data_IF_319348264144
#
_entry.id   IF_319348264144
#
_cell.length_a   1.000
_cell.length_b   1.000
_cell.length_c   1.000
_cell.angle_alpha   90.00
_cell.angle_beta   90.00
_cell.angle_gamma   90.00
#
_symmetry.space_group_name_H-M   'P 1'
#
loop_
_entity.id
_entity.type
_entity.pdbx_description
1 polymer ?
#
# COMPACT_ATOMS: atom_id res chain seq x y z
N UNK A 1 5.23 14.62 -27.01
CA UNK A 1 4.82 14.88 -25.48
C UNK A 1 5.44 15.45 -24.79
N UNK A 2 5.46 16.33 -24.17
CA UNK A 2 6.60 17.32 -23.43
C UNK A 2 6.87 16.58 -22.13
N UNK A 3 8.06 16.35 -21.70
CA UNK A 3 8.38 15.47 -20.43
C UNK A 3 7.61 15.95 -19.30
N UNK A 4 6.91 15.04 -18.14
CA UNK A 4 5.95 15.29 -17.41
C UNK A 4 6.11 14.48 -16.14
N UNK A 5 6.20 15.14 -15.09
CA UNK A 5 5.91 13.90 -14.08
C UNK A 5 5.02 13.21 -13.57
N UNK A 6 4.35 12.11 -13.41
CA UNK A 6 3.07 11.47 -13.15
C UNK A 6 3.47 10.49 -12.16
N UNK A 7 2.28 9.93 -11.19
CA UNK A 7 2.36 8.96 -10.01
C UNK A 7 1.26 8.62 -10.38
N UNK A 8 0.90 7.17 -9.88
CA UNK A 8 -0.30 6.40 -9.23
C UNK A 8 -0.29 6.54 -8.20
N UNK A 9 -1.43 6.53 -7.28
CA UNK A 9 -1.70 5.93 -5.89
C UNK A 9 -2.78 4.95 -6.09
N UNK A 10 -2.25 3.61 -6.16
CA UNK A 10 -3.11 2.02 -6.11
C UNK A 10 -3.67 1.90 -4.34
N UNK A 11 -5.54 2.15 -4.15
CA UNK A 11 -5.56 1.42 -2.97
C UNK A 11 -6.26 -0.39 -2.64
N UNK A 12 -5.88 -0.99 -2.10
CA UNK A 12 -6.13 -2.78 -2.31
C UNK A 12 -7.33 -2.74 -1.23
N UNK A 13 -8.31 -3.23 -1.96
CA UNK A 13 -9.33 -4.18 -1.32
C UNK A 13 -8.80 -4.97 -0.54
N UNK A 14 -8.80 -5.35 0.92
CA UNK A 14 -8.33 -6.88 1.77
C UNK A 14 -9.66 -7.04 2.14
N UNK A 15 -9.26 -8.94 2.14
CA UNK A 15 -10.48 -9.59 2.85
C UNK A 15 -9.53 -10.91 2.93
N UNK A 16 -9.76 -11.48 4.59
CA UNK A 16 -9.69 -12.90 5.04
C UNK A 16 -10.38 -13.95 4.97
N UNK A 17 -10.45 -14.96 3.93
CA UNK A 17 -11.50 -15.97 4.63
C UNK A 17 -11.51 -17.24 4.49
N UNK A 18 -11.52 -18.05 5.29
CA UNK A 18 -11.31 -19.61 5.86
C UNK A 18 -12.56 -20.18 5.56
N UNK A 19 -12.32 -21.02 4.28
CA UNK A 19 -13.39 -22.41 4.19
C UNK A 19 -14.75 -21.66 3.93
N UNK A 20 -14.59 -20.34 3.02
CA UNK A 20 -15.70 -18.99 2.59
C UNK A 20 -16.52 -18.82 3.38
N UNK A 21 -15.68 -18.57 4.72
CA UNK A 21 -16.69 -17.53 5.39
C UNK A 21 -15.57 -16.55 6.09
N UNK A 22 -15.61 -14.98 6.06
CA UNK A 22 -14.60 -14.33 6.56
C UNK A 22 -14.31 -14.32 7.92
N UNK A 23 -12.57 -14.25 8.11
CA UNK A 23 -12.66 -14.63 9.44
C UNK A 23 -12.17 -13.23 10.34
N UNK A 24 -11.77 -12.51 9.31
CA UNK A 24 -11.10 -10.99 10.33
C UNK A 24 -11.53 -9.83 9.76
N UNK A 25 -11.86 -9.07 10.70
CA UNK A 25 -12.28 -7.81 9.95
C UNK A 25 -10.83 -6.91 8.98
N UNK A 26 -11.63 -6.32 7.71
CA UNK A 26 -10.39 -5.57 7.05
C UNK A 26 -9.41 -4.94 7.56
N UNK A 27 -9.62 -4.21 8.84
CA UNK A 27 -8.42 -3.42 9.85
C UNK A 27 -7.63 -4.54 10.37
N UNK A 28 -8.22 -5.97 10.65
CA UNK A 28 -7.13 -6.77 11.26
C UNK A 28 -6.23 -6.87 10.33
N UNK A 29 -7.10 -7.37 9.16
CA UNK A 29 -5.74 -8.05 8.00
C UNK A 29 -4.88 -6.86 7.77
N UNK A 30 -5.38 -5.73 7.68
CA UNK A 30 -4.21 -4.66 7.05
C UNK A 30 -3.85 -4.53 8.55
N UNK A 31 -3.74 -4.18 9.63
CA UNK A 31 -2.65 -4.58 10.26
C UNK A 31 -1.75 -5.66 10.22
N UNK A 32 -2.38 -6.74 10.20
CA UNK A 32 -1.65 -8.55 10.16
C UNK A 32 -0.81 -7.59 9.30
N UNK A 33 -1.01 -7.58 8.04
CA UNK A 33 0.02 -7.25 6.73
C UNK A 33 1.28 -6.29 6.90
N UNK A 34 0.73 -4.91 7.60
CA UNK A 34 1.16 -4.26 8.24
C UNK A 34 2.90 -4.44 9.03
N UNK A 35 2.13 -5.23 9.66
CA UNK A 35 3.13 -5.34 11.47
C UNK A 35 4.72 -5.98 10.98
N UNK A 36 5.04 -6.33 9.93
CA UNK A 36 6.09 -6.32 8.92
C UNK A 36 6.66 -4.93 8.83
N UNK A 37 5.90 -4.55 8.30
CA UNK A 37 6.29 -2.62 7.92
C UNK A 37 6.47 -2.08 9.16
N UNK A 38 5.66 -1.69 10.24
CA UNK A 38 5.68 -1.18 11.12
C UNK A 38 7.07 -1.59 12.02
N UNK A 39 7.37 -2.86 12.25
CA UNK A 39 8.55 -3.27 12.51
C UNK A 39 9.84 -3.15 12.58
N UNK A 40 9.94 -2.55 10.77
CA UNK A 40 11.17 -2.30 10.36
C UNK A 40 11.32 -0.67 10.37
N UNK A 41 10.05 -0.07 9.85
CA UNK A 41 10.19 1.13 9.59
C UNK A 41 9.60 2.32 10.56
N UNK A 42 9.19 1.26 11.54
CA UNK A 42 8.31 2.18 12.52
C UNK A 42 7.18 3.44 12.54
N UNK A 43 7.03 2.97 11.18
CA UNK A 43 5.58 3.52 10.88
C UNK A 43 4.67 2.66 9.98
N UNK A 44 3.54 2.89 9.84
CA UNK A 44 2.46 2.41 8.85
C UNK A 44 2.58 2.64 7.32
N UNK A 45 3.18 4.06 7.50
CA UNK A 45 3.72 4.70 6.60
C UNK A 45 5.28 4.99 6.30
N UNK A 46 5.40 4.63 4.78
CA UNK A 46 7.19 4.40 4.58
C UNK A 46 7.28 4.65 3.17
N UNK A 47 8.73 5.25 2.88
CA UNK A 47 9.29 5.12 1.84
C UNK A 47 10.01 3.62 1.68
N UNK A 48 10.06 3.15 0.35
CA UNK A 48 10.61 1.83 -0.25
C UNK A 48 12.00 2.36 -0.85
N UNK A 49 12.90 1.65 -1.05
CA UNK A 49 14.00 1.55 -1.52
C UNK A 49 13.57 2.33 -3.28
N UNK A 50 12.85 1.88 -3.82
CA UNK A 50 12.38 2.09 -4.90
C UNK A 50 11.89 3.83 -5.26
N UNK A 51 12.09 4.49 -4.15
CA UNK A 51 11.34 5.66 -4.16
C UNK A 51 9.48 5.66 -3.86
N UNK A 52 8.67 4.50 -4.23
CA UNK A 52 7.75 4.56 -3.74
C UNK A 52 7.03 4.74 -2.31
N UNK A 53 5.41 5.05 -2.25
CA UNK A 53 5.32 5.45 -0.49
C UNK A 53 4.32 4.32 -0.34
N UNK A 54 4.78 3.55 0.72
CA UNK A 54 3.99 2.14 1.08
C UNK A 54 3.14 2.48 2.22
N UNK A 55 1.92 2.75 2.47
CA UNK A 55 0.79 3.05 3.76
C UNK A 55 -0.25 2.36 4.01
N UNK A 56 -0.65 2.69 5.22
CA UNK A 56 -1.75 2.00 5.51
C UNK A 56 -2.84 3.22 5.54
N UNK A 57 -3.84 3.59 4.69
CA UNK A 57 -5.05 4.35 4.88
C UNK A 57 -5.81 4.71 5.92
N UNK A 58 -6.21 5.31 6.20
CA UNK A 58 -7.50 5.79 7.33
C UNK A 58 -9.26 4.42 7.05
N UNK A 59 -8.82 4.38 5.70
CA UNK A 59 -9.80 3.16 5.09
C UNK A 59 -9.45 1.72 5.44
N UNK A 60 -8.63 1.57 6.14
CA UNK A 60 -7.58 0.33 6.35
C UNK A 60 -7.14 -0.23 5.37
N UNK A 61 -7.04 0.60 4.00
CA UNK A 61 -6.37 -0.20 2.66
C UNK A 61 -4.86 0.24 2.79
N UNK A 62 -4.37 -0.80 2.29
CA UNK A 62 -2.98 -0.91 2.17
C UNK A 62 -2.90 0.40 0.79
N UNK A 63 -2.36 0.92 1.04
CA UNK A 63 -1.70 1.91 -0.44
C UNK A 63 -0.14 1.86 -0.80
N UNK A 64 -0.82 1.80 -1.93
CA UNK A 64 0.94 1.98 -2.79
C UNK A 64 0.98 3.43 -3.73
N UNK A 65 2.16 4.43 -3.62
CA UNK A 65 2.25 5.38 -4.33
C UNK A 65 3.31 5.37 -4.90
N UNK A 66 3.28 5.15 -6.61
CA UNK A 66 4.54 4.92 -7.00
C UNK A 66 5.69 6.20 -7.11
N UNK A 67 7.07 5.64 -7.15
CA UNK A 67 7.28 6.80 -7.48
C UNK A 67 7.25 7.85 -8.30
N UNK A 68 7.80 8.98 -8.51
CA UNK A 68 7.94 9.81 -9.62
C UNK A 68 7.80 9.15 -11.02
N UNK A 69 7.54 9.26 -12.31
CA UNK A 69 8.17 8.41 -13.27
C UNK A 69 7.64 9.79 -14.16
N UNK A 70 8.48 9.46 -15.87
CA UNK A 70 8.62 10.66 -16.71
C UNK A 70 8.24 9.81 -18.01
N UNK A 71 7.85 9.14 -18.02
CA UNK A 71 7.49 7.90 -18.96
C UNK A 71 6.45 7.86 -18.38
N UNK A 72 5.28 6.68 -19.65
CA UNK A 72 4.73 6.22 -19.52
C UNK A 72 5.03 4.48 -18.70
N UNK A 73 6.18 4.53 -19.56
CA UNK A 73 6.69 2.58 -19.03
C UNK A 73 7.69 2.92 -18.36
N UNK A 74 7.79 3.91 -17.33
CA UNK A 74 8.54 3.48 -16.03
C UNK A 74 7.25 2.79 -14.86
#
# INVERSE_FOLDING_TARGET
>A
MERRIYGIESEFGVTCTLRGQRRLSPDEVARYLFRRVVSWGRSSNVFLQNGARLYLDVGSHPEYATPECDSLYD
#
